data_IF_200597043592
#
_entry.id   IF_200597043592
#
_cell.length_a   1.000
_cell.length_b   1.000
_cell.length_c   1.000
_cell.angle_alpha   90.00
_cell.angle_beta   90.00
_cell.angle_gamma   90.00
#
_symmetry.space_group_name_H-M   'P 1'
#
loop_
_entity.id
_entity.type
_entity.pdbx_description
1 polymer ?
#
# COMPACT_ATOMS: atom_id res chain seq x y z
N UNK A 1 1.03 4.40 -5.81
CA UNK A 1 1.73 3.17 -6.64
C UNK A 1 0.52 3.02 -7.35
N UNK A 2 0.54 1.96 -8.05
CA UNK A 2 -1.37 1.98 -8.75
C UNK A 2 -2.02 0.91 -7.84
N UNK A 3 -1.29 0.01 -7.37
CA UNK A 3 -1.91 -0.55 -5.78
C UNK A 3 -2.67 0.03 -4.96
N UNK A 4 -1.46 1.31 -4.59
CA UNK A 4 -2.15 2.46 -3.29
C UNK A 4 -3.70 3.03 -4.02
N UNK A 5 -3.28 3.51 -5.37
CA UNK A 5 -4.79 4.24 -6.37
C UNK A 5 -6.12 3.52 -5.93
N UNK A 6 -5.84 2.02 -6.74
CA UNK A 6 -6.82 0.98 -6.34
C UNK A 6 -7.73 0.80 -5.54
N UNK A 7 -6.50 0.81 -3.80
CA UNK A 7 -6.95 0.71 -2.69
C UNK A 7 -7.84 2.12 -2.49
N UNK A 8 -7.57 3.47 -2.72
CA UNK A 8 -8.37 4.56 -2.51
C UNK A 8 -9.60 4.32 -3.23
N UNK A 9 -9.57 3.90 -4.49
CA UNK A 9 -10.81 4.33 -5.68
C UNK A 9 -11.58 2.99 -5.05
N UNK A 10 -11.13 1.72 -4.39
CA UNK A 10 -12.24 0.74 -3.64
C UNK A 10 -12.64 1.22 -2.39
N UNK A 11 -12.09 2.32 -1.65
CA UNK A 11 -12.69 3.05 -0.71
C UNK A 11 -13.17 4.21 -0.76
N UNK A 12 -14.87 4.52 -0.94
CA UNK A 12 -15.22 5.56 -1.44
C UNK A 12 -15.37 6.79 0.08
N UNK A 13 -14.91 5.90 1.29
CA UNK A 13 -14.73 7.29 2.02
C UNK A 13 -13.12 7.39 2.51
N UNK A 14 -11.96 7.19 2.02
CA UNK A 14 -10.61 7.31 2.51
C UNK A 14 -10.32 8.49 1.62
N UNK A 15 -9.53 9.43 2.50
CA UNK A 15 -8.76 10.56 1.45
C UNK A 15 -7.44 9.87 1.02
N UNK A 16 -7.06 9.18 1.61
CA UNK A 16 -5.65 8.21 1.79
C UNK A 16 -5.55 6.95 2.02
N UNK A 17 -4.52 6.30 1.54
CA UNK A 17 -4.26 4.79 0.74
C UNK A 17 -2.81 4.43 1.07
N UNK A 18 -3.01 3.89 2.59
CA UNK A 18 -1.09 3.60 2.77
C UNK A 18 -0.75 1.41 1.96
N UNK A 19 -0.16 1.47 2.05
CA UNK A 19 0.10 -0.19 1.17
C UNK A 19 2.08 -0.52 1.42
N UNK A 20 2.17 -1.11 2.47
CA UNK A 20 3.47 -1.77 2.24
C UNK A 20 4.18 -2.36 0.79
N UNK A 21 5.43 -1.96 0.24
CA UNK A 21 5.63 -2.55 -0.88
C UNK A 21 6.05 -4.33 -0.88
N UNK A 22 6.06 -4.85 0.42
CA UNK A 22 6.35 -5.77 0.75
C UNK A 22 4.83 -6.61 -0.04
N UNK A 23 4.03 -5.90 0.18
CA UNK A 23 2.69 -6.69 -0.34
C UNK A 23 2.28 -7.20 -1.87
N UNK A 24 3.18 -6.13 -2.45
CA UNK A 24 2.95 -6.24 -3.91
C UNK A 24 3.87 -7.07 -4.70
N UNK A 25 3.97 -7.94 -4.91
CA UNK A 25 4.88 -9.09 -5.27
C UNK A 25 5.16 -9.13 -6.88
N UNK A 26 4.81 -8.48 -7.77
CA UNK A 26 4.94 -8.48 -9.11
C UNK A 26 4.81 -6.98 -10.01
N UNK A 27 4.77 -6.91 -11.37
CA UNK A 27 4.26 -5.70 -11.85
C UNK A 27 3.45 -6.29 -13.02
N UNK A 28 2.77 -5.44 -13.01
CA UNK A 28 1.28 -5.40 -13.96
C UNK A 28 1.87 -5.39 -15.89
N UNK A 29 1.93 -6.19 -16.45
CA UNK A 29 2.20 -6.25 -17.77
C UNK A 29 1.58 -5.11 -18.84
N UNK A 30 2.67 -4.84 -19.86
CA UNK A 30 1.77 -3.80 -20.67
C UNK A 30 0.90 -4.63 -21.41
N UNK A 31 -0.06 -3.49 -22.06
CA UNK A 31 -1.54 -4.48 -22.59
C UNK A 31 -2.33 -4.97 -21.55
N UNK A 32 -3.00 -6.09 -21.88
CA UNK A 32 -4.36 -6.69 -21.90
C UNK A 32 -3.64 -7.07 -20.41
N UNK A 33 -4.77 -6.68 -19.52
CA UNK A 33 -4.61 -7.01 -18.54
C UNK A 33 -6.07 -8.17 -17.83
N UNK A 34 -5.22 -9.46 -16.64
CA UNK A 34 -6.41 -10.39 -16.45
C UNK A 34 -6.61 -10.08 -15.00
N UNK A 35 -7.50 -10.78 -14.30
CA UNK A 35 -7.92 -10.89 -12.54
C UNK A 35 -6.85 -11.57 -12.24
N UNK A 36 -5.90 -12.87 -12.95
CA UNK A 36 -4.78 -13.85 -12.65
C UNK A 36 -3.71 -12.35 -11.94
N UNK A 37 -3.34 -11.80 -13.17
CA UNK A 37 -2.08 -10.45 -13.18
C UNK A 37 -2.60 -10.28 -11.87
N UNK A 38 -4.34 -9.70 -11.22
CA UNK A 38 -4.28 -9.13 -10.14
C UNK A 38 -3.56 -9.91 -8.66
N UNK A 39 -3.83 -11.14 -8.87
CA UNK A 39 -3.19 -12.61 -7.99
C UNK A 39 -1.68 -12.70 -7.68
N UNK A 40 -0.74 -12.63 -9.26
CA UNK A 40 0.21 -12.46 -8.96
C UNK A 40 0.85 -11.27 -8.09
N UNK A 41 0.10 -9.79 -8.68
CA UNK A 41 0.83 -8.97 -8.32
C UNK A 41 0.21 -8.44 -6.43
N UNK A 42 -1.09 -8.93 -5.85
CA UNK A 42 -1.25 -8.98 -4.59
C UNK A 42 -1.73 -10.97 -4.44
N UNK A 43 -0.94 -11.59 -3.93
CA UNK A 43 -1.24 -13.16 -3.74
C UNK A 43 -1.34 -13.08 -2.26
N UNK A 44 -1.13 -12.11 -1.76
CA UNK A 44 -1.64 -12.44 0.10
C UNK A 44 -3.12 -11.96 -0.09
N UNK A 45 -3.75 -12.67 1.14
CA UNK A 45 -5.68 -12.44 0.97
C UNK A 45 -5.29 -11.58 2.04
N UNK A 46 -4.63 -10.19 1.90
CA UNK A 46 -5.04 -8.87 2.55
C UNK A 46 -6.68 -8.26 2.90
N UNK A 47 -7.30 -8.16 3.59
CA UNK A 47 -8.08 -7.42 3.83
C UNK A 47 -8.46 -5.65 3.68
N UNK A 48 -8.88 -5.06 2.46
CA UNK A 48 -9.00 -3.76 2.61
C UNK A 48 -9.90 -3.12 4.08
N UNK A 49 -9.07 -2.49 4.69
CA UNK A 49 -9.52 -1.43 5.82
C UNK A 49 -9.61 -0.29 6.07
N UNK A 50 -10.94 0.61 6.32
CA UNK A 50 -10.44 2.05 6.66
C UNK A 50 -10.75 2.76 7.82
N UNK A 51 -9.60 3.41 8.40
CA UNK A 51 -9.54 3.94 9.48
C UNK A 51 -9.77 5.77 9.64
N UNK A 52 -10.20 5.51 10.75
CA UNK A 52 -10.54 7.32 10.83
C UNK A 52 -9.12 7.78 11.58
N UNK A 53 -8.18 8.30 11.37
CA UNK A 53 -6.40 8.78 12.08
C UNK A 53 -6.44 9.89 12.34
N UNK A 54 -5.95 10.54 13.13
CA UNK A 54 -5.26 11.79 12.88
C UNK A 54 -4.20 11.89 12.30
N UNK A 55 -3.84 13.44 12.08
CA UNK A 55 -2.09 13.43 11.40
C UNK A 55 -1.59 12.97 12.06
N UNK A 56 -1.22 13.36 12.96
CA UNK A 56 -0.22 12.46 13.65
C UNK A 56 0.08 10.95 13.97
N UNK A 57 -1.13 10.14 13.89
CA UNK A 57 -1.00 9.17 13.54
C UNK A 57 -0.84 8.37 12.52
N UNK A 58 -1.05 9.02 11.09
CA UNK A 58 -0.90 9.12 10.15
C UNK A 58 0.43 9.34 9.85
N UNK A 59 1.45 10.28 10.51
CA UNK A 59 2.79 10.49 10.47
C UNK A 59 3.61 9.40 11.47
N UNK A 60 2.81 8.43 12.36
CA UNK A 60 3.24 8.18 12.98
C UNK A 60 3.63 6.23 12.35
N UNK A 61 2.36 6.39 11.40
CA UNK A 61 2.57 4.94 11.19
C UNK A 61 4.04 5.09 9.76
N UNK A 62 4.25 6.67 8.90
CA UNK A 62 4.67 6.33 8.12
C UNK A 62 6.23 6.30 8.87
N UNK A 63 6.52 6.77 9.60
CA UNK A 63 7.89 6.49 10.45
C UNK A 63 8.54 5.40 11.17
N UNK A 64 7.17 5.04 11.48
CA UNK A 64 7.26 3.55 11.89
C UNK A 64 7.84 2.13 10.90
N UNK A 65 6.94 2.64 9.88
CA UNK A 65 7.15 1.86 8.78
C UNK A 65 8.65 2.15 7.93
N UNK A 66 8.96 3.55 8.02
CA UNK A 66 10.38 3.48 7.53
C UNK A 66 11.72 2.71 9.04
N UNK A 67 11.32 3.24 10.12
CA UNK A 67 12.30 2.65 10.88
C UNK A 67 12.08 1.00 10.95
N UNK A 68 11.07 0.66 10.34
CA UNK A 68 11.12 -1.40 10.25
C UNK A 68 12.47 -1.55 9.29
N UNK A 69 11.98 -0.57 7.32
CA UNK A 69 13.31 -0.90 6.77
C UNK A 69 14.63 -0.31 7.44
N UNK A 70 14.83 0.15 8.18
CA UNK A 70 16.49 1.08 8.17
C UNK A 70 16.57 -0.24 9.58
N UNK A 71 16.09 -0.07 10.60
CA UNK A 71 16.50 -0.42 11.85
C UNK A 71 16.35 -2.29 11.81
N UNK A 72 14.68 -2.72 11.19
CA UNK A 72 15.13 -4.38 11.03
C UNK A 72 14.83 -4.50 9.22
N UNK A 73 16.03 -4.07 9.11
CA UNK A 73 15.82 -4.65 7.28
C UNK A 73 15.31 -4.72 6.64
N UNK A 74 13.81 -4.24 6.56
CA UNK A 74 12.40 -5.29 6.30
C UNK A 74 12.22 -4.42 5.06
N UNK A 75 13.11 -4.40 3.80
CA UNK A 75 12.83 -3.33 2.72
C UNK A 75 11.18 -3.87 2.65
N UNK A 76 10.53 -4.40 2.63
CA UNK A 76 9.00 -4.64 2.47
C UNK A 76 8.56 -3.97 3.25
N UNK A 77 8.81 -3.18 4.01
CA UNK A 77 8.05 -2.36 5.23
C UNK A 77 7.98 -0.84 4.30
N UNK A 78 8.56 -0.63 3.46
CA UNK A 78 8.18 0.42 3.04
C UNK A 78 7.19 1.30 2.59
N UNK A 79 6.78 1.88 3.21
CA UNK A 79 5.16 2.78 2.73
C UNK A 79 4.70 3.20 1.03
N UNK A 80 3.80 2.66 0.42
CA UNK A 80 3.11 3.42 -0.53
C UNK A 80 2.03 4.14 -0.64
N UNK A 81 1.72 5.26 -0.96
CA UNK A 81 0.72 5.79 -0.54
C UNK A 81 0.15 6.59 -1.87
N UNK A 82 -1.15 6.30 -1.86
CA UNK A 82 -1.79 7.60 -2.59
C UNK A 82 -2.64 8.80 -2.27
N UNK A 83 -2.97 9.60 -2.76
CA UNK A 83 -3.18 11.64 -2.29
C UNK A 83 -2.34 11.58 -0.77
N UNK A 84 -0.77 10.71 -0.55
CA UNK A 84 -0.04 11.38 0.73
C UNK A 84 1.01 11.46 -0.27
N UNK A 85 2.31 12.42 0.16
CA UNK A 85 3.15 12.30 -0.23
C UNK A 85 4.44 12.72 0.76
N UNK A 86 5.66 12.04 1.00
CA UNK A 86 6.97 12.27 1.96
C UNK A 86 7.99 12.03 1.23
#
# INVERSE_FOLDING_TARGET
SIVSEAFKAMSLRSDIAIQNTGGVRNSIPAGDVSVGHAFDVLPFTNLLVNLDMTGQEILNTIEDAIDNVVVNNSTGAFPAAANLRF
#
